data_IF_450294314682
#
_entry.id   IF_450294314682
#
_cell.length_a   1.000
_cell.length_b   1.000
_cell.length_c   1.000
_cell.angle_alpha   90.00
_cell.angle_beta   90.00
_cell.angle_gamma   90.00
#
_symmetry.space_group_name_H-M   'P 1'
#
loop_
_entity.id
_entity.type
_entity.pdbx_description
1 polymer ?
#
# COMPACT_ATOMS: atom_id res chain seq x y z
N UNK A 1 0.14 -0.64 -18.26
CA UNK A 1 0.29 -0.15 -17.19
C UNK A 1 1.58 0.21 -16.37
N UNK A 2 1.55 1.46 -15.54
CA UNK A 2 2.72 2.02 -15.28
C UNK A 2 3.30 1.30 -13.80
N UNK A 3 3.97 1.48 -13.26
CA UNK A 3 4.44 0.62 -12.10
C UNK A 3 4.31 1.35 -10.93
N UNK A 4 3.49 2.74 -10.74
CA UNK A 4 2.94 3.27 -9.60
C UNK A 4 1.52 2.17 -9.76
N UNK A 5 0.55 2.52 -10.86
CA UNK A 5 -0.52 1.66 -11.04
C UNK A 5 -0.28 0.36 -10.33
N UNK A 6 0.44 -0.79 -10.89
CA UNK A 6 0.64 -1.60 -9.91
C UNK A 6 1.28 -1.85 -8.72
N UNK A 7 1.91 -0.78 -8.13
CA UNK A 7 1.96 -0.82 -7.14
C UNK A 7 0.91 -0.61 -5.72
N UNK A 8 0.29 0.47 -6.70
CA UNK A 8 -1.00 0.98 -5.75
C UNK A 8 -2.54 0.16 -5.63
N UNK A 9 -2.63 -0.74 -6.62
CA UNK A 9 -3.55 -2.00 -6.80
C UNK A 9 -3.29 -3.14 -5.92
N UNK A 10 -2.13 -3.48 -5.74
CA UNK A 10 -1.42 -4.23 -4.83
C UNK A 10 -1.69 -3.79 -3.56
N UNK A 11 -1.06 -2.61 -2.85
CA UNK A 11 -1.94 -2.49 -1.57
C UNK A 11 -3.10 -2.20 -1.42
N UNK A 12 -3.89 -1.69 -2.37
CA UNK A 12 -5.46 -1.74 -2.60
C UNK A 12 -5.83 -3.63 -1.99
N UNK A 13 -4.72 -4.86 -2.99
CA UNK A 13 -5.42 -6.19 -2.67
C UNK A 13 -4.90 -6.33 -1.31
N UNK A 14 -4.53 -5.98 -0.55
CA UNK A 14 -3.83 -5.57 0.74
C UNK A 14 -2.24 -6.31 0.79
N UNK A 15 -1.56 -5.74 -0.06
CA UNK A 15 0.04 -6.24 0.61
C UNK A 15 0.29 -4.97 1.17
N UNK A 16 1.26 -4.91 2.57
CA UNK A 16 1.22 -3.96 3.52
C UNK A 16 2.44 -3.56 3.45
N UNK A 17 3.58 -4.08 2.76
CA UNK A 17 4.84 -3.88 2.95
C UNK A 17 5.94 -3.99 1.64
N UNK A 18 7.04 -2.73 1.39
CA UNK A 18 7.77 -2.44 0.25
C UNK A 18 8.46 -4.23 -0.21
N UNK A 19 8.75 -4.76 0.98
CA UNK A 19 9.43 -6.18 0.65
C UNK A 19 8.34 -7.43 -0.09
N UNK A 20 7.17 -7.21 0.31
CA UNK A 20 5.99 -7.82 -0.36
C UNK A 20 5.58 -7.52 -1.70
N UNK A 21 5.52 -6.41 -2.03
CA UNK A 21 5.72 -5.62 -3.25
C UNK A 21 6.56 -6.05 -4.15
N UNK A 22 8.01 -5.87 -3.77
CA UNK A 22 9.12 -6.10 -4.66
C UNK A 22 8.98 -7.43 -5.27
N UNK A 23 8.51 -8.34 -3.86
CA UNK A 23 8.44 -9.83 -4.10
C UNK A 23 7.82 -10.41 -5.58
N UNK A 24 6.40 -9.90 -5.48
CA UNK A 24 5.61 -10.26 -6.50
C UNK A 24 5.60 -9.25 -7.83
N UNK A 25 6.37 -7.84 -7.86
CA UNK A 25 6.72 -7.49 -9.00
C UNK A 25 7.81 -7.39 -9.51
N UNK A 26 8.80 -8.39 -9.01
CA UNK A 26 10.22 -9.04 -9.29
C UNK A 26 10.99 -7.78 -9.24
N UNK A 27 10.56 -6.35 -8.18
CA UNK A 27 11.56 -5.15 -8.37
C UNK A 27 12.66 -5.28 -6.95
N UNK A 28 12.93 -4.14 -6.65
CA UNK A 28 13.86 -3.73 -5.85
C UNK A 28 13.00 -3.08 -4.66
N UNK A 29 13.66 -3.35 -3.09
CA UNK A 29 12.96 -2.77 -2.19
C UNK A 29 12.99 -1.56 -2.12
N UNK A 30 14.16 -1.13 -2.86
CA UNK A 30 14.09 0.35 -2.94
C UNK A 30 13.80 1.19 -3.89
N UNK A 31 13.34 0.45 -5.67
CA UNK A 31 12.39 1.12 -5.87
C UNK A 31 10.80 1.27 -5.45
N UNK A 32 10.22 -0.17 -4.76
CA UNK A 32 8.87 -0.23 -4.44
C UNK A 32 8.95 1.17 -3.20
N UNK A 33 9.67 1.66 -2.68
CA UNK A 33 9.96 2.93 -1.41
C UNK A 33 9.75 3.75 -2.16
N UNK A 34 10.54 4.15 -3.44
CA UNK A 34 10.33 5.22 -3.66
C UNK A 34 8.65 5.31 -4.13
N UNK A 35 8.22 4.46 -5.43
CA UNK A 35 7.26 4.60 -5.82
C UNK A 35 5.84 4.52 -4.66
N UNK A 36 6.03 4.06 -3.63
CA UNK A 36 5.20 4.26 -2.37
C UNK A 36 5.44 5.96 -1.77
N UNK A 37 6.71 6.23 -1.62
CA UNK A 37 6.93 7.86 -1.00
C UNK A 37 5.72 8.95 -2.18
N UNK A 38 6.01 8.74 -3.16
CA UNK A 38 5.17 9.15 -4.43
C UNK A 38 3.98 9.15 -4.10
N UNK A 39 3.39 8.02 -3.81
CA UNK A 39 1.75 7.59 -3.90
C UNK A 39 1.72 8.48 -2.69
N UNK A 40 2.25 8.08 -1.95
CA UNK A 40 1.80 8.87 -0.10
C UNK A 40 1.53 10.53 -0.31
N UNK A 41 2.82 11.06 -0.76
CA UNK A 41 2.62 12.57 -1.60
C UNK A 41 1.62 13.00 -2.04
N UNK A 42 1.04 12.02 -2.85
CA UNK A 42 0.22 12.56 -3.98
C UNK A 42 -1.78 12.10 -2.75
N UNK A 43 -1.56 11.70 -2.30
CA UNK A 43 -2.10 11.13 -0.85
C UNK A 43 -3.19 9.71 -1.17
N UNK A 44 -2.55 8.97 -2.16
CA UNK A 44 -3.26 7.97 -2.32
C UNK A 44 -2.85 6.77 -1.45
N UNK A 45 -1.86 6.89 -0.42
CA UNK A 45 -1.33 5.58 0.68
C UNK A 45 -0.77 6.72 1.34
N UNK A 46 -0.76 5.87 2.75
CA UNK A 46 -0.28 6.26 4.02
C UNK A 46 0.10 5.28 4.96
N UNK A 47 1.61 5.62 5.27
CA UNK A 47 2.74 5.09 6.29
C UNK A 47 2.20 4.81 7.61
N UNK A 48 1.41 3.90 8.09
CA UNK A 48 1.34 3.74 9.59
C UNK A 48 2.39 2.95 10.28
N UNK A 49 2.92 3.71 11.08
CA UNK A 49 4.03 3.51 12.40
C UNK A 49 3.13 2.31 13.48
N UNK A 50 3.89 2.11 14.01
CA UNK A 50 3.92 1.32 14.97
C UNK A 50 3.50 2.13 16.32
N UNK A 51 2.12 2.07 16.59
CA UNK A 51 1.22 2.94 17.90
C UNK A 51 1.33 2.04 18.53
N UNK A 52 1.63 2.36 20.20
CA UNK A 52 1.23 1.68 21.59
C UNK A 52 0.32 0.29 21.31
N UNK A 53 -0.89 0.79 20.75
CA UNK A 53 -1.91 -0.24 20.10
C UNK A 53 -1.50 -1.45 19.77
N UNK A 54 -0.65 -1.55 19.10
CA UNK A 54 0.13 -2.23 18.46
C UNK A 54 1.20 -3.64 19.11
N UNK A 55 1.17 -3.29 20.81
CA UNK A 55 1.63 -3.81 21.89
C UNK A 55 0.86 -4.97 22.26
N UNK A 56 -0.21 -4.21 22.32
CA UNK A 56 -1.10 -5.39 22.69
C UNK A 56 -2.34 -6.51 21.95
N UNK A 57 -1.24 -6.32 20.21
CA UNK A 57 -2.21 -7.20 18.85
C UNK A 57 -1.37 -8.47 19.28
N UNK A 58 -2.08 -9.76 18.92
CA UNK A 58 -2.49 -11.18 18.88
C UNK A 58 -1.16 -11.62 17.92
N UNK A 59 -1.21 -10.28 16.73
CA UNK A 59 -0.31 -10.56 15.44
C UNK A 59 0.92 -9.68 15.73
N UNK A 60 1.28 -9.26 17.27
CA UNK A 60 2.92 -8.42 16.98
C UNK A 60 3.48 -9.40 16.40
N UNK A 61 3.96 -10.65 16.61
CA UNK A 61 4.79 -11.27 16.51
C UNK A 61 4.75 -11.54 15.02
N UNK A 62 4.07 -11.13 14.20
CA UNK A 62 4.10 -11.51 12.96
C UNK A 62 4.45 -10.44 11.88
N UNK A 63 3.42 -9.20 12.39
CA UNK A 63 3.18 -7.88 12.11
C UNK A 63 4.57 -6.92 12.21
N UNK A 64 5.32 -6.41 11.01
CA UNK A 64 6.77 -6.33 10.92
C UNK A 64 6.76 -4.13 11.93
N UNK A 65 5.66 -3.88 12.16
CA UNK A 65 5.48 -2.73 12.71
C UNK A 65 5.39 -1.17 12.29
N UNK A 66 5.87 -1.84 10.31
CA UNK A 66 5.20 -0.35 9.55
C UNK A 66 4.49 -1.35 8.29
N UNK A 67 3.33 -0.62 7.87
CA UNK A 67 2.56 -0.94 7.09
C UNK A 67 2.14 0.21 6.07
N UNK A 68 1.67 0.66 5.13
CA UNK A 68 1.56 1.03 4.00
C UNK A 68 -0.04 0.44 3.83
N UNK A 69 -1.12 1.82 4.12
CA UNK A 69 -2.16 1.35 4.05
C UNK A 69 -3.03 2.41 2.80
N UNK A 70 -4.01 1.76 1.72
CA UNK A 70 -5.07 2.92 0.76
C UNK A 70 -5.66 4.03 1.54
N UNK A 71 -5.31 4.85 1.33
CA UNK A 71 -6.33 6.23 1.81
C UNK A 71 -7.12 7.00 1.30
N UNK A 72 -7.66 6.22 -0.22
CA UNK A 72 -8.51 6.07 -0.15
C UNK A 72 -10.15 6.16 0.21
N UNK A 73 -11.03 6.59 0.07
CA UNK A 73 -12.28 6.36 -0.23
C UNK A 73 -12.56 5.39 -1.31
N UNK A 74 -13.44 4.74 -1.49
CA UNK A 74 -13.71 4.10 -2.72
C UNK A 74 -14.89 4.60 -3.29
N UNK A 75 -14.62 5.76 -4.06
CA UNK A 75 -15.87 6.22 -4.99
C UNK A 75 -15.70 4.96 -5.79
N UNK A 76 -16.59 4.27 -5.38
CA UNK A 76 -17.13 3.14 -6.97
C UNK A 76 -17.23 4.49 -7.93
N UNK A 77 -16.54 4.60 -8.93
CA UNK A 77 -16.85 5.47 -10.26
C UNK A 77 -17.90 4.62 -10.74
N UNK A 78 -19.20 4.42 -11.06
CA UNK A 78 -19.92 3.76 -11.90
C UNK A 78 -19.67 4.22 -12.93
N UNK A 79 -18.89 3.66 -14.02
CA UNK A 79 -19.02 3.89 -15.13
C UNK A 79 -20.67 3.96 -15.79
N UNK A 80 -21.11 5.18 -16.27
CA UNK A 80 -22.31 5.68 -16.64
C UNK A 80 -21.51 5.11 -18.28
N UNK A 81 -22.08 3.68 -18.69
CA UNK A 81 -21.68 3.31 -19.60
C UNK A 81 -22.84 4.52 -20.45
N UNK A 82 -21.76 4.40 -21.84
CA UNK A 82 -22.14 5.91 -22.74
C UNK A 82 -23.31 4.99 -23.54
N UNK A 83 -24.34 6.09 -23.66
CA UNK A 83 -25.22 5.98 -24.31
C UNK A 83 -25.72 7.63 -25.15
#
# INVERSE_FOLDING_TARGET
>A
MGKLDEVLALIKEGSRTAGEIAQRLNLSIEEVEGIIRILESLGYVEKINMNPSCNTCPLKKICSGSCVVFKGNIYEVKRDDEK
#
